data_IF_738936217784
#
_entry.id   IF_738936217784
#
_cell.length_a   1.000
_cell.length_b   1.000
_cell.length_c   1.000
_cell.angle_alpha   90.00
_cell.angle_beta   90.00
_cell.angle_gamma   90.00
#
_symmetry.space_group_name_H-M   'P 1'
#
loop_
_entity.id
_entity.type
_entity.pdbx_description
1 polymer ?
#
# COMPACT_ATOMS: atom_id res chain seq x y z
N UNK A 1 -11.37 21.52 9.78
CA UNK A 1 -9.66 21.39 9.63
C UNK A 1 -9.67 21.11 8.01
N UNK A 2 -8.46 21.87 7.96
CA UNK A 2 -7.99 21.70 6.27
C UNK A 2 -7.10 20.66 5.57
N UNK A 3 -7.60 20.09 5.38
CA UNK A 3 -7.01 18.58 5.06
C UNK A 3 -6.05 18.66 3.20
N UNK A 4 -4.78 18.45 3.18
CA UNK A 4 -4.17 18.20 1.86
C UNK A 4 -4.08 16.38 1.48
N UNK A 5 -4.38 15.75 0.40
CA UNK A 5 -4.19 14.23 -0.32
C UNK A 5 -3.04 14.97 -1.42
N UNK A 6 -2.04 14.38 -1.22
CA UNK A 6 -0.84 14.06 -2.52
C UNK A 6 -0.70 13.47 -2.56
N UNK A 7 -0.92 12.55 -4.08
CA UNK A 7 -1.03 11.61 -4.81
C UNK A 7 -2.03 10.59 -4.99
N UNK A 8 -2.63 11.01 -6.05
CA UNK A 8 -4.14 10.84 -6.57
C UNK A 8 -3.88 9.83 -7.33
N UNK A 9 -3.47 8.54 -6.58
CA UNK A 9 -3.78 7.02 -7.18
C UNK A 9 -4.74 6.17 -6.53
N UNK A 10 -4.83 5.34 -6.68
CA UNK A 10 -6.49 4.91 -6.01
C UNK A 10 -6.27 5.05 -4.28
N UNK A 11 -5.27 4.94 -3.50
CA UNK A 11 -5.54 5.08 -2.02
C UNK A 11 -6.01 6.76 -2.04
N UNK A 12 -5.34 7.52 -2.64
CA UNK A 12 -5.37 9.02 -2.56
C UNK A 12 -6.59 9.53 -2.77
N UNK A 13 -7.07 9.17 -4.16
CA UNK A 13 -8.16 9.16 -4.83
C UNK A 13 -10.00 8.64 -3.89
N UNK A 14 -9.42 7.56 -3.03
CA UNK A 14 -10.51 7.39 -1.92
C UNK A 14 -10.30 8.45 -0.82
N UNK A 15 -9.18 8.24 -0.76
CA UNK A 15 -8.73 9.10 0.54
C UNK A 15 -9.79 10.48 0.27
N UNK A 16 -9.19 11.60 -0.28
CA UNK A 16 -9.69 12.85 -1.02
C UNK A 16 -11.41 12.65 -1.00
N UNK A 17 -11.44 11.79 -1.66
CA UNK A 17 -12.75 11.96 -2.34
C UNK A 17 -13.57 11.58 -1.16
N UNK A 18 -13.56 10.56 -0.28
CA UNK A 18 -14.24 10.56 0.65
C UNK A 18 -14.49 11.44 2.16
N UNK A 19 -13.11 12.18 2.43
CA UNK A 19 -13.09 13.45 3.14
C UNK A 19 -14.03 14.66 2.58
N UNK A 20 -13.50 15.01 0.79
CA UNK A 20 -14.38 15.84 0.57
C UNK A 20 -16.44 15.66 0.04
N UNK A 21 -16.81 14.28 0.23
CA UNK A 21 -18.00 14.07 0.55
C UNK A 21 -18.51 14.38 1.63
N UNK A 22 -17.32 14.21 2.78
CA UNK A 22 -17.89 14.55 4.25
C UNK A 22 -18.36 15.36 4.55
N UNK A 23 -17.97 16.61 3.53
CA UNK A 23 -17.96 18.28 3.83
C UNK A 23 -16.72 18.51 4.36
N UNK A 24 -15.39 17.81 4.21
CA UNK A 24 -14.14 18.29 4.93
C UNK A 24 -14.12 19.57 3.82
N UNK A 25 -12.94 20.43 4.35
CA UNK A 25 -12.57 21.27 3.50
C UNK A 25 -11.06 20.26 3.20
N UNK A 26 -10.92 20.06 2.14
CA UNK A 26 -9.87 18.93 1.41
C UNK A 26 -9.36 19.54 -0.06
N UNK A 27 -7.70 19.76 0.26
CA UNK A 27 -7.41 19.89 -1.37
C UNK A 27 -6.74 18.82 -1.62
N UNK A 28 -6.76 18.46 -3.13
CA UNK A 28 -6.31 17.27 -3.71
C UNK A 28 -5.15 17.64 -4.55
N UNK A 29 -3.76 16.91 -4.49
CA UNK A 29 -2.67 16.98 -5.26
C UNK A 29 -1.91 16.25 -6.51
N UNK A 30 -2.28 16.57 -7.13
CA UNK A 30 -1.66 15.29 -8.70
C UNK A 30 -1.03 15.69 -9.53
N UNK A 31 -0.98 15.06 -10.43
CA UNK A 31 -0.67 15.07 -11.96
C UNK A 31 -1.20 15.24 -12.90
N UNK A 32 -0.78 16.64 -13.88
CA UNK A 32 -2.10 17.70 -14.62
C UNK A 32 -2.82 16.75 -15.44
N UNK A 33 -2.90 15.34 -15.80
CA UNK A 33 -4.04 14.44 -16.22
C UNK A 33 -4.95 14.35 -15.32
N UNK A 34 -4.37 13.86 -14.16
CA UNK A 34 -5.59 13.65 -12.87
C UNK A 34 -6.08 14.80 -13.02
N UNK A 35 -5.30 16.03 -12.36
CA UNK A 35 -6.45 17.02 -12.09
C UNK A 35 -7.15 17.58 -13.08
N UNK A 36 -6.80 17.33 -14.38
CA UNK A 36 -7.91 17.68 -15.31
C UNK A 36 -8.79 16.93 -15.55
N UNK A 37 -9.32 15.65 -15.54
CA UNK A 37 -9.79 14.42 -15.04
C UNK A 37 -10.70 14.37 -14.43
N UNK A 38 -10.38 14.95 -12.74
CA UNK A 38 -10.84 15.23 -11.85
C UNK A 38 -11.75 16.47 -11.77
N UNK A 39 -11.06 17.98 -12.22
CA UNK A 39 -12.20 18.92 -12.27
C UNK A 39 -13.11 19.02 -13.25
N UNK A 40 -13.32 17.99 -14.38
CA UNK A 40 -14.51 17.67 -15.45
C UNK A 40 -15.18 16.69 -14.99
N UNK A 41 -14.53 15.71 -14.17
CA UNK A 41 -15.55 14.66 -13.63
C UNK A 41 -16.07 13.76 -12.09
N UNK A 42 -15.26 14.80 -11.47
CA UNK A 42 -15.21 14.88 -9.88
C UNK A 42 -15.05 13.29 -9.71
N UNK A 43 -14.78 12.98 -8.51
CA UNK A 43 -14.10 11.36 -8.03
C UNK A 43 -15.11 10.49 -7.94
N UNK A 44 -15.31 9.09 -8.97
CA UNK A 44 -15.89 7.80 -8.43
C UNK A 44 -15.18 7.05 -8.35
N UNK A 45 -16.11 6.78 -6.86
CA UNK A 45 -15.39 5.55 -5.88
C UNK A 45 -16.48 4.35 -6.14
N UNK A 46 -16.32 3.32 -6.51
CA UNK A 46 -16.69 1.84 -6.31
C UNK A 46 -16.84 0.90 -5.59
N UNK A 47 -17.48 0.01 -5.67
CA UNK A 47 -17.23 -1.46 -4.54
C UNK A 47 -17.68 -1.04 -2.90
N UNK A 48 -17.83 0.33 -2.88
CA UNK A 48 -18.72 0.29 -1.12
C UNK A 48 -19.98 -0.26 -1.69
N UNK A 49 -20.81 0.20 -0.20
CA UNK A 49 -22.12 -0.53 -0.71
C UNK A 49 -22.63 0.16 -1.97
N UNK A 50 -22.88 1.41 -2.32
CA UNK A 50 -23.10 2.39 -3.47
C UNK A 50 -22.44 3.25 -3.87
N UNK A 51 -22.10 3.39 -4.79
CA UNK A 51 -21.61 4.81 -5.57
C UNK A 51 -21.84 5.08 -5.31
N UNK A 52 -20.37 6.36 -4.90
CA UNK A 52 -19.73 7.44 -4.28
C UNK A 52 -19.28 8.61 -5.95
N UNK A 53 -20.38 9.41 -5.77
CA UNK A 53 -19.67 10.34 -6.68
C UNK A 53 -19.65 11.45 -6.01
N UNK A 54 -18.28 12.13 -6.05
CA UNK A 54 -18.04 13.25 -5.58
C UNK A 54 -17.77 14.82 -6.77
N UNK A 55 -18.81 15.45 -6.78
CA UNK A 55 -18.57 16.75 -7.80
C UNK A 55 -18.05 17.96 -7.18
N UNK A 56 -16.96 19.09 -7.83
CA UNK A 56 -16.76 19.89 -7.34
C UNK A 56 -15.51 19.72 -6.50
N UNK A 57 -14.79 18.60 -6.65
CA UNK A 57 -13.51 18.94 -5.70
C UNK A 57 -12.48 19.57 -5.78
N UNK A 58 -11.79 20.09 -4.82
CA UNK A 58 -10.69 20.95 -5.50
C UNK A 58 -9.31 20.22 -5.80
N UNK A 59 -8.93 20.83 -6.90
CA UNK A 59 -7.39 20.00 -6.77
C UNK A 59 -6.70 20.66 -8.02
N UNK A 60 -5.61 20.61 -7.31
CA UNK A 60 -3.88 21.36 -8.34
C UNK A 60 -3.07 20.65 -8.67
N UNK A 61 -2.13 20.99 -9.40
CA UNK A 61 -0.65 20.44 -9.67
C UNK A 61 -0.08 21.43 -8.30
N UNK A 62 -0.71 22.54 -7.98
CA UNK A 62 0.32 23.27 -7.53
C UNK A 62 0.69 22.75 -5.95
N UNK A 63 1.85 22.63 -5.31
CA UNK A 63 2.04 21.73 -4.09
C UNK A 63 2.07 23.24 -2.81
N UNK A 64 2.49 24.21 -3.33
CA UNK A 64 2.14 25.73 -2.20
C UNK A 64 0.80 25.66 -1.97
N UNK A 65 0.05 25.13 -2.26
CA UNK A 65 -1.74 24.94 -1.76
C UNK A 65 -1.52 24.37 -0.69
N UNK A 66 -0.89 23.33 -0.41
CA UNK A 66 -0.96 22.76 1.17
C UNK A 66 -0.33 23.65 2.29
N UNK A 67 -0.11 24.88 1.92
CA UNK A 67 0.27 25.32 3.06
C UNK A 67 -0.20 25.93 4.37
N UNK A 68 -1.36 25.89 4.13
CA UNK A 68 -2.96 26.20 5.27
C UNK A 68 -3.26 24.93 5.96
N UNK A 69 -2.68 23.69 5.32
CA UNK A 69 -3.36 22.44 5.76
C UNK A 69 -2.68 22.47 7.05
N UNK A 70 -4.35 22.02 7.53
CA UNK A 70 -3.55 21.01 8.93
C UNK A 70 -3.16 19.70 9.02
N UNK A 71 -3.56 19.03 7.80
CA UNK A 71 -3.08 17.55 8.46
C UNK A 71 -3.01 17.00 6.54
N UNK A 72 -2.08 16.80 6.51
CA UNK A 72 -1.17 16.48 4.97
C UNK A 72 -1.60 14.64 4.96
N UNK A 73 -2.25 14.27 3.75
CA UNK A 73 -2.23 12.98 3.63
C UNK A 73 -1.06 12.64 2.07
N UNK A 74 -0.14 12.01 2.54
CA UNK A 74 0.77 11.20 1.39
C UNK A 74 0.36 9.78 1.55
N UNK A 75 0.37 9.98 -0.10
CA UNK A 75 -0.27 8.60 -1.00
C UNK A 75 0.70 8.33 -2.09
N UNK A 76 1.59 9.42 -2.20
CA UNK A 76 2.40 8.92 -3.22
C UNK A 76 3.08 7.89 -3.17
N UNK A 77 3.93 7.58 -4.30
CA UNK A 77 4.73 5.63 -4.27
C UNK A 77 5.84 6.28 -3.47
N UNK A 78 6.37 4.97 -2.86
CA UNK A 78 7.13 4.99 -1.94
C UNK A 78 8.57 5.78 -2.61
N UNK A 79 9.20 5.57 -4.08
CA UNK A 79 10.32 6.02 -4.81
C UNK A 79 9.88 7.53 -4.52
N UNK A 80 8.84 8.63 -4.21
CA UNK A 80 8.86 9.86 -4.75
C UNK A 80 8.76 10.40 -3.48
N UNK A 81 8.98 9.99 -2.20
CA UNK A 81 8.85 10.14 -0.88
C UNK A 81 9.79 11.44 -0.84
N UNK A 82 11.32 11.31 -0.76
CA UNK A 82 12.39 11.73 -0.14
C UNK A 82 12.62 13.31 -1.39
N UNK A 83 12.18 13.48 -2.85
CA UNK A 83 11.79 14.16 -3.58
C UNK A 83 10.38 15.43 -2.83
N UNK A 84 9.46 14.74 -3.06
CA UNK A 84 8.25 15.59 -1.93
C UNK A 84 8.50 15.77 -1.20
N UNK A 85 9.32 15.26 0.26
CA UNK A 85 9.43 16.11 1.25
C UNK A 85 10.45 16.94 1.20
N UNK A 86 11.25 17.12 0.18
CA UNK A 86 12.25 18.38 -0.10
C UNK A 86 11.10 19.63 -0.49
N UNK A 87 10.72 19.15 -1.51
CA UNK A 87 9.81 20.09 -2.00
C UNK A 87 8.30 20.91 -1.07
N UNK A 88 7.97 19.90 -0.45
CA UNK A 88 7.28 19.61 0.68
C UNK A 88 7.36 20.77 1.56
N UNK A 89 8.88 20.60 2.27
CA UNK A 89 9.37 21.07 3.00
C UNK A 89 9.54 23.18 2.96
N UNK A 90 9.03 23.35 2.27
CA UNK A 90 9.43 24.82 1.59
C UNK A 90 7.89 25.34 1.60
N UNK A 91 6.77 24.69 1.53
CA UNK A 91 5.81 25.41 2.19
C UNK A 91 4.74 25.42 3.39
N UNK A 92 5.06 24.08 3.81
CA UNK A 92 4.17 23.81 5.32
C UNK A 92 4.68 24.08 6.46
N UNK A 93 3.46 24.81 7.33
CA UNK A 93 3.83 25.09 8.97
C UNK A 93 4.53 23.99 9.44
N UNK A 94 5.27 24.52 10.52
CA UNK A 94 5.56 23.27 12.19
C UNK A 94 4.47 22.84 12.44
N UNK A 95 3.62 23.33 12.69
CA UNK A 95 1.83 22.67 13.60
C UNK A 95 1.65 21.68 12.59
N UNK A 96 1.55 21.75 11.03
CA UNK A 96 1.35 20.69 10.40
C UNK A 96 1.45 19.10 10.63
N UNK A 97 0.85 18.50 10.61
CA UNK A 97 0.63 17.01 10.95
C UNK A 97 0.94 16.41 9.58
N UNK A 98 1.44 15.61 9.36
CA UNK A 98 1.98 14.89 8.08
C UNK A 98 1.25 13.46 8.49
N UNK A 99 0.94 12.30 7.60
CA UNK A 99 -0.09 11.37 7.68
C UNK A 99 0.88 10.53 6.21
N UNK A 100 1.76 9.34 6.38
CA UNK A 100 1.97 8.82 5.42
C UNK A 100 1.06 7.44 5.36
N UNK A 101 0.05 6.89 4.60
CA UNK A 101 -0.37 6.24 3.68
C UNK A 101 0.22 5.01 3.18
N UNK A 102 1.26 5.26 2.39
CA UNK A 102 2.06 4.51 2.14
C UNK A 102 2.23 3.33 2.33
N UNK A 103 3.03 2.19 1.19
CA UNK A 103 3.14 0.92 1.75
C UNK A 103 4.58 1.25 1.77
N UNK A 104 5.13 0.04 2.68
CA UNK A 104 6.70 0.22 3.43
C UNK A 104 6.68 0.61 5.01
N UNK A 105 8.26 0.57 4.95
CA UNK A 105 8.59 0.84 6.63
C UNK A 105 9.40 2.35 7.00
N UNK A 106 9.97 2.70 5.29
CA UNK A 106 10.79 3.82 5.51
C UNK A 106 9.98 5.38 5.42
N UNK A 107 8.62 4.80 5.37
CA UNK A 107 8.36 6.38 4.32
C UNK A 107 8.04 7.76 5.26
N UNK A 108 7.25 7.06 6.54
CA UNK A 108 7.10 8.13 7.52
C UNK A 108 8.75 8.85 8.51
N UNK A 109 9.64 7.82 7.98
CA UNK A 109 10.65 8.25 8.91
C UNK A 109 11.69 9.43 7.82
N UNK A 110 11.26 8.87 6.28
CA UNK A 110 12.31 9.81 6.12
C UNK A 110 11.45 11.76 5.75
N UNK A 111 10.00 11.45 5.68
CA UNK A 111 8.89 12.74 6.02
C UNK A 111 9.30 13.17 7.10
N UNK A 112 10.00 12.44 8.16
CA UNK A 112 10.36 13.26 9.59
C UNK A 112 11.61 14.31 9.39
N UNK A 113 12.13 13.46 9.19
CA UNK A 113 14.11 13.61 8.65
C UNK A 113 14.30 15.02 7.99
N UNK A 114 13.26 14.92 6.78
CA UNK A 114 13.55 16.16 5.74
C UNK A 114 12.67 17.45 6.35
N UNK A 115 11.64 17.16 6.57
CA UNK A 115 10.21 18.16 7.00
C UNK A 115 10.63 18.74 8.25
N UNK A 116 10.90 18.24 9.26
CA UNK A 116 10.87 18.31 10.57
C UNK A 116 10.05 18.58 11.41
N UNK A 117 8.41 17.64 10.77
CA UNK A 117 7.32 17.59 10.99
C UNK A 117 6.90 16.61 11.90
N UNK A 118 5.82 16.45 12.58
CA UNK A 118 5.15 15.72 13.40
C UNK A 118 4.88 14.63 12.31
N UNK A 119 5.20 13.23 11.70
CA UNK A 119 4.26 12.66 10.70
C UNK A 119 4.01 11.10 11.64
N UNK A 120 3.15 10.77 11.40
CA UNK A 120 2.57 9.85 11.53
C UNK A 120 2.52 8.76 10.41
N UNK A 121 2.44 7.26 10.71
CA UNK A 121 2.24 6.18 9.92
C UNK A 121 0.58 5.97 9.58
N UNK A 122 0.27 5.88 8.53
CA UNK A 122 -0.64 4.81 8.33
C UNK A 122 -1.08 3.43 7.69
N UNK A 123 -1.86 2.26 8.04
CA UNK A 123 -1.79 1.30 7.08
C UNK A 123 -3.19 0.91 6.54
N UNK A 124 -3.27 0.90 5.14
CA UNK A 124 -4.42 0.33 5.00
C UNK A 124 -4.43 -0.83 4.29
N UNK A 125 -5.51 -1.31 5.01
CA UNK A 125 -5.93 -2.32 4.74
C UNK A 125 -6.74 -3.68 3.95
N UNK A 126 -7.99 -1.90 2.74
CA UNK A 126 -8.45 -2.47 1.59
C UNK A 126 -7.42 -2.47 0.56
N UNK A 127 -8.02 -2.93 -0.62
CA UNK A 127 -7.78 -3.41 -1.66
C UNK A 127 -7.91 -2.65 -2.60
N UNK A 128 -7.70 -1.60 -3.86
CA UNK A 128 -8.31 -0.67 -4.65
C UNK A 128 -7.67 -0.58 -6.22
N UNK A 129 -8.76 -0.42 -6.87
CA UNK A 129 -8.06 -0.49 -8.16
C UNK A 129 -8.29 1.02 -8.90
N UNK A 130 -7.27 1.46 -9.83
CA UNK A 130 -7.23 2.58 -10.23
C UNK A 130 -7.63 2.16 -11.35
N UNK A 131 -8.65 2.58 -12.27
CA UNK A 131 -9.50 2.49 -13.24
C UNK A 131 -8.63 3.24 -14.33
N UNK A 132 -9.09 4.49 -14.01
CA UNK A 132 -8.74 5.87 -14.47
C UNK A 132 -8.61 7.26 -13.51
N UNK A 133 -8.12 8.42 -14.05
CA UNK A 133 -7.77 9.81 -13.36
C UNK A 133 -9.46 9.65 -12.70
N UNK A 134 -9.80 10.28 -11.29
CA UNK A 134 -10.76 10.29 -10.66
C UNK A 134 -11.86 9.07 -10.51
N UNK A 135 -11.17 7.53 -11.08
CA UNK A 135 -12.50 6.97 -11.06
C UNK A 135 -11.38 5.39 -10.40
N UNK A 136 -12.16 5.56 -9.65
CA UNK A 136 -11.56 3.77 -8.75
C UNK A 136 -12.51 2.51 -7.58
N UNK A 137 -12.03 1.73 -8.15
CA UNK A 137 -12.86 0.90 -6.99
C UNK A 137 -12.17 -0.08 -6.06
N UNK A 138 -12.82 0.21 -4.71
CA UNK A 138 -12.58 -1.03 -3.53
C UNK A 138 -12.61 -2.67 -3.78
N UNK A 139 -12.04 -3.01 -4.25
CA UNK A 139 -12.02 -4.45 -5.03
C UNK A 139 -11.88 -5.36 -3.67
N UNK A 140 -11.14 -5.08 -2.74
CA UNK A 140 -11.56 -6.07 -0.90
C UNK A 140 -11.40 -5.01 -0.41
N UNK A 141 -12.74 -5.31 0.71
CA UNK A 141 -13.05 -4.10 1.74
C UNK A 141 -12.04 -4.26 2.89
N UNK A 142 -11.43 -3.31 4.00
CA UNK A 142 -10.70 -3.66 4.70
C UNK A 142 -10.75 -2.30 5.60
N UNK A 143 -9.70 -2.01 6.51
CA UNK A 143 -10.05 -1.11 7.75
C UNK A 143 -8.45 0.17 6.90
N UNK A 144 -8.43 0.84 8.04
CA UNK A 144 -7.63 1.76 8.02
C UNK A 144 -7.00 2.04 9.62
N UNK A 145 -5.46 1.65 10.11
CA UNK A 145 -5.05 1.53 10.95
C UNK A 145 -3.88 2.74 11.12
N UNK A 146 -4.23 3.66 12.16
CA UNK A 146 -3.33 5.29 12.05
C UNK A 146 -2.37 4.96 13.17
N UNK A 147 -1.41 5.57 13.23
CA UNK A 147 -0.35 6.03 14.22
C UNK A 147 -1.06 7.41 14.96
N UNK A 148 -0.75 7.42 16.19
CA UNK A 148 -1.23 8.85 17.20
C UNK A 148 -0.17 8.90 18.20
N UNK A 149 -0.48 9.86 18.62
CA UNK A 149 -0.01 10.08 20.30
C UNK A 149 -1.21 10.88 21.25
N UNK A 150 -1.16 10.96 22.53
CA UNK A 150 -1.60 11.36 23.35
C UNK A 150 -2.21 13.30 22.62
N UNK A 151 -0.86 13.72 22.70
CA UNK A 151 -1.22 15.22 22.05
C UNK A 151 -2.07 15.13 20.86
N UNK A 152 -1.92 14.41 19.98
CA UNK A 152 -2.74 14.55 18.67
C UNK A 152 -3.52 13.65 18.01
N UNK A 153 -4.51 12.89 19.74
CA UNK A 153 -5.10 11.77 19.74
C UNK A 153 -6.66 12.39 18.95
N UNK A 154 -7.46 13.63 19.18
CA UNK A 154 -8.33 14.21 19.07
C UNK A 154 -8.76 14.95 17.63
N UNK A 155 -7.12 15.39 17.14
CA UNK A 155 -7.04 15.72 16.06
C UNK A 155 -7.40 14.49 14.79
N UNK A 156 -6.54 13.42 15.13
CA UNK A 156 -6.58 12.06 14.12
C UNK A 156 -7.90 11.18 14.51
N UNK A 157 -8.88 11.28 15.64
CA UNK A 157 -9.85 10.82 15.76
C UNK A 157 -10.74 11.72 14.71
N UNK A 158 -10.79 12.76 14.60
CA UNK A 158 -11.50 13.53 13.39
C UNK A 158 -11.32 12.91 11.79
N UNK A 159 -9.65 12.33 11.92
CA UNK A 159 -9.88 12.18 10.43
C UNK A 159 -10.63 10.56 9.99
N UNK A 160 -9.95 9.85 11.43
CA UNK A 160 -10.63 8.60 10.79
C UNK A 160 -12.57 8.76 11.26
N UNK A 161 -12.95 9.52 12.01
CA UNK A 161 -14.09 9.15 11.78
C UNK A 161 -15.05 8.90 10.49
N UNK A 162 -14.41 10.26 9.70
CA UNK A 162 -14.90 10.42 8.35
C UNK A 162 -14.64 8.91 7.37
N UNK A 163 -14.04 7.51 7.71
CA UNK A 163 -13.74 6.80 6.87
C UNK A 163 -15.01 5.21 7.77
N UNK A 164 -15.23 5.97 9.09
CA UNK A 164 -15.98 4.97 9.61
C UNK A 164 -17.89 5.03 9.28
N UNK A 165 -17.73 5.83 8.58
CA UNK A 165 -19.19 6.60 7.71
C UNK A 165 -19.30 5.81 6.80
N UNK A 166 -18.26 5.26 5.88
CA UNK A 166 -18.21 4.52 4.83
C UNK A 166 -17.64 2.97 4.90
N UNK A 167 -17.90 2.79 6.53
CA UNK A 167 -17.72 1.06 6.76
C UNK A 167 -16.53 1.08 6.53
N UNK A 168 -15.40 2.14 6.27
CA UNK A 168 -13.75 1.72 6.71
C UNK A 168 -13.54 1.78 8.17
N UNK A 169 -13.30 0.66 8.75
CA UNK A 169 -13.37 0.34 9.95
C UNK A 169 -11.95 0.68 10.36
N UNK A 170 -12.04 2.03 11.08
CA UNK A 170 -10.23 2.65 11.22
C UNK A 170 -10.08 2.99 12.45
N UNK A 171 -8.77 2.85 13.03
CA UNK A 171 -8.80 2.61 14.25
C UNK A 171 -7.25 3.34 14.68
N UNK A 172 -6.77 3.81 16.14
CA UNK A 172 -5.58 4.16 16.00
C UNK A 172 -4.81 3.51 16.88
N UNK A 173 -3.36 3.36 16.99
CA UNK A 173 -2.40 2.64 17.54
C UNK A 173 -1.44 4.12 18.04
N UNK A 174 -0.44 3.55 18.69
CA UNK A 174 0.29 4.09 19.38
C UNK A 174 1.55 4.33 19.12
N UNK A 175 1.86 2.64 18.18
CA UNK A 175 2.75 2.04 17.95
C UNK A 175 2.59 1.04 16.84
N UNK A 176 2.77 1.46 15.66
CA UNK A 176 2.29 1.09 14.72
C UNK A 176 3.53 -0.16 14.12
N UNK A 177 4.73 0.52 14.24
CA UNK A 177 5.96 -0.35 13.51
C UNK A 177 5.57 -1.40 13.29
N UNK A 178 5.49 -2.63 14.73
CA UNK A 178 5.09 -3.44 14.32
C UNK A 178 4.10 -4.25 13.72
N UNK A 179 3.42 -3.19 13.07
CA UNK A 179 1.89 -3.93 12.19
C UNK A 179 2.62 -3.35 10.70
N UNK A 180 3.07 -2.33 10.50
CA UNK A 180 3.86 -2.13 9.33
C UNK A 180 4.41 -3.15 8.73
N UNK A 181 5.68 -4.22 9.82
CA UNK A 181 7.03 -4.94 9.28
C UNK A 181 5.60 -6.14 8.50
N UNK A 182 4.58 -6.55 9.43
CA UNK A 182 3.58 -7.64 9.54
C UNK A 182 2.87 -7.53 8.19
N UNK A 183 2.48 -6.25 7.37
CA UNK A 183 1.42 -5.82 6.50
C UNK A 183 2.62 -5.87 5.48
N UNK A 184 4.13 -5.29 5.42
CA UNK A 184 5.39 -5.82 4.76
C UNK A 184 6.05 -7.24 4.42
N UNK A 185 5.94 -8.05 5.20
CA UNK A 185 5.79 -9.78 5.35
C UNK A 185 5.11 -9.80 3.94
N UNK A 186 3.18 -9.62 4.26
CA UNK A 186 2.65 -10.48 3.78
C UNK A 186 2.43 -9.66 2.16
N UNK A 187 3.03 -8.54 1.95
CA UNK A 187 2.53 -7.79 0.68
C UNK A 187 4.17 -7.98 -0.24
N UNK A 188 5.47 -9.06 0.53
CA UNK A 188 6.49 -9.77 -0.40
C UNK A 188 5.70 -10.39 -1.79
N UNK A 189 4.94 -11.38 -1.22
CA UNK A 189 3.60 -12.21 -2.11
C UNK A 189 3.50 -10.83 -3.79
N UNK A 190 3.22 -10.00 -3.80
CA UNK A 190 3.11 -8.91 -4.66
C UNK A 190 4.07 -9.24 -5.85
N UNK A 191 5.51 -9.14 -5.56
CA UNK A 191 6.48 -9.68 -6.49
C UNK A 191 6.38 -11.25 -7.24
N UNK A 192 5.82 -11.87 -6.73
CA UNK A 192 5.25 -13.23 -7.14
C UNK A 192 4.16 -12.94 -8.10
N UNK A 193 2.92 -12.26 -7.74
CA UNK A 193 1.99 -12.58 -8.45
C UNK A 193 2.47 -10.85 -9.55
N UNK A 194 3.10 -10.49 -9.59
CA UNK A 194 3.71 -9.45 -10.65
C UNK A 194 4.54 -10.20 -12.28
N UNK A 195 5.44 -11.27 -11.36
CA UNK A 195 5.75 -11.73 -12.39
C UNK A 195 5.24 -13.14 -12.86
N UNK A 196 4.43 -13.60 -12.11
CA UNK A 196 3.45 -14.32 -12.92
C UNK A 196 2.37 -14.05 -13.66
N UNK A 197 1.76 -13.05 -13.44
CA UNK A 197 0.41 -12.59 -13.97
C UNK A 197 -0.76 -12.76 -13.56
N UNK A 198 -0.69 -13.38 -12.32
CA UNK A 198 -1.93 -14.10 -11.30
C UNK A 198 -2.67 -13.22 -10.71
N UNK A 199 -3.91 -13.32 -10.77
CA UNK A 199 -4.63 -12.83 -9.30
C UNK A 199 -4.12 -13.15 -8.31
N UNK A 200 -4.61 -12.56 -7.20
CA UNK A 200 -3.97 -13.03 -5.83
C UNK A 200 -4.60 -14.32 -5.38
N UNK A 201 -5.66 -14.49 -5.68
CA UNK A 201 -6.71 -15.96 -5.93
C UNK A 201 -6.11 -16.85 -6.67
N UNK A 202 -5.56 -16.53 -8.02
CA UNK A 202 -5.03 -17.46 -8.22
C UNK A 202 -3.60 -18.35 -7.67
N UNK A 203 -2.63 -17.07 -7.93
CA UNK A 203 -1.55 -17.32 -7.21
C UNK A 203 -1.70 -18.60 -5.68
N UNK A 204 -2.99 -18.28 -5.34
CA UNK A 204 -3.03 -18.83 -3.82
C UNK A 204 -3.18 -20.35 -4.34
N UNK A 205 -4.31 -20.95 -5.44
CA UNK A 205 -4.64 -21.71 -5.85
C UNK A 205 -3.32 -22.93 -6.75
N UNK A 206 -2.92 -21.72 -7.48
CA UNK A 206 -1.83 -22.71 -7.94
C UNK A 206 -0.74 -22.96 -7.27
N UNK A 207 -0.34 -23.90 -7.26
CA UNK A 207 0.54 -25.02 -6.08
C UNK A 207 2.26 -24.13 -6.19
N UNK A 208 2.32 -24.08 -7.10
CA UNK A 208 4.00 -23.75 -6.94
C UNK A 208 4.05 -21.78 -6.78
N UNK A 209 3.25 -20.61 -7.49
CA UNK A 209 3.14 -20.05 -7.07
C UNK A 209 3.06 -20.08 -5.64
N UNK A 210 2.11 -20.76 -4.95
CA UNK A 210 2.11 -20.51 -3.53
C UNK A 210 3.09 -21.29 -2.67
N UNK A 211 3.82 -22.16 -3.36
CA UNK A 211 5.69 -22.10 -2.78
C UNK A 211 6.37 -21.25 -2.53
N UNK A 212 6.23 -20.35 -3.72
CA UNK A 212 7.11 -19.29 -3.54
C UNK A 212 6.75 -18.22 -2.82
N UNK A 213 5.27 -18.20 -2.38
CA UNK A 213 5.21 -16.82 -1.73
C UNK A 213 5.37 -17.74 -0.24
N UNK A 214 5.11 -18.94 0.07
CA UNK A 214 5.28 -19.15 1.36
C UNK A 214 6.87 -19.34 1.29
N UNK A 215 7.90 -19.69 0.76
CA UNK A 215 9.66 -19.47 0.86
C UNK A 215 9.68 -17.63 0.95
N UNK A 216 8.79 -17.07 0.45
CA UNK A 216 9.28 -15.67 0.37
C UNK A 216 9.38 -14.86 1.38
N UNK A 217 7.86 -14.81 1.98
CA UNK A 217 7.37 -14.36 3.11
C UNK A 217 8.11 -15.31 4.82
N UNK A 218 8.55 -16.09 4.53
CA UNK A 218 9.13 -17.20 5.41
C UNK A 218 10.56 -16.62 5.44
N UNK A 219 11.16 -16.61 4.69
CA UNK A 219 12.69 -15.74 4.36
C UNK A 219 12.79 -14.44 5.12
N UNK A 220 11.58 -13.23 4.52
CA UNK A 220 11.42 -12.33 5.50
C UNK A 220 11.35 -12.35 6.67
N UNK A 221 10.06 -13.28 7.07
CA UNK A 221 10.16 -12.96 8.70
C UNK A 221 11.22 -13.74 9.15
N UNK A 222 11.74 -14.97 9.39
CA UNK A 222 12.93 -14.99 9.74
C UNK A 222 14.38 -14.08 9.59
N UNK A 223 13.95 -13.15 8.78
CA UNK A 223 15.08 -11.89 8.89
C UNK A 223 14.66 -11.13 10.19
N UNK A 224 13.39 -11.06 10.02
CA UNK A 224 12.63 -9.99 11.33
C UNK A 224 12.81 -10.49 12.33
N UNK A 225 13.02 -11.95 12.75
CA UNK A 225 13.58 -12.57 14.11
C UNK A 225 14.72 -12.52 14.50
N UNK A 226 15.90 -13.01 13.23
CA UNK A 226 17.24 -12.70 13.32
C UNK A 226 17.67 -11.61 13.84
N UNK A 227 16.91 -10.74 12.95
CA UNK A 227 17.03 -8.66 13.62
C UNK A 227 16.60 -7.98 14.34
N UNK A 228 15.97 -9.00 15.60
CA UNK A 228 15.06 -8.56 16.59
C UNK A 228 13.73 -7.71 16.29
N UNK A 229 13.54 -7.56 15.07
CA UNK A 229 12.44 -6.79 14.45
C UNK A 229 11.14 -7.27 15.01
N UNK A 230 10.20 -6.76 16.21
CA UNK A 230 8.73 -6.38 16.30
C UNK A 230 8.02 -6.98 15.21
N UNK A 231 7.46 -8.02 15.22
CA UNK A 231 6.29 -7.53 14.12
C UNK A 231 5.04 -8.01 15.13
N UNK A 232 3.80 -7.30 14.77
CA UNK A 232 2.30 -7.85 15.57
C UNK A 232 1.43 -8.17 14.43
N UNK A 233 0.50 -9.00 15.18
CA UNK A 233 -0.91 -9.25 14.52
C UNK A 233 -1.45 -8.35 14.20
N UNK A 234 -1.90 -8.16 12.65
CA UNK A 234 -3.27 -7.50 11.90
C UNK A 234 -4.27 -7.81 12.48
N UNK A 235 -5.46 -7.05 12.54
CA UNK A 235 -6.36 -7.55 12.21
C UNK A 235 -6.79 -8.37 10.74
N UNK A 236 -7.26 -9.79 10.77
CA UNK A 236 -7.26 -11.44 10.35
C UNK A 236 -5.97 -11.33 9.32
N UNK A 237 -4.84 -10.55 9.88
CA UNK A 237 -3.38 -10.76 9.09
C UNK A 237 -3.09 -11.00 9.78
N UNK A 238 -2.10 -12.15 10.48
CA UNK A 238 -0.74 -12.65 11.01
C UNK A 238 0.07 -13.20 9.96
N UNK A 239 1.25 -12.88 9.71
CA UNK A 239 2.38 -13.58 8.89
C UNK A 239 2.50 -14.81 8.85
N UNK A 240 2.52 -15.43 10.28
CA UNK A 240 2.77 -16.81 10.67
C UNK A 240 1.58 -17.54 10.69
N UNK A 241 0.14 -17.09 11.05
CA UNK A 241 -0.78 -17.91 10.75
C UNK A 241 -0.88 -18.18 8.69
N UNK A 242 -1.24 -16.92 8.35
CA UNK A 242 -1.20 -16.78 6.63
C UNK A 242 -0.06 -18.18 6.41
N UNK A 243 1.36 -18.09 6.17
CA UNK A 243 1.98 -18.84 6.15
C UNK A 243 1.69 -20.20 6.53
N UNK A 244 1.19 -20.51 7.42
CA UNK A 244 0.57 -21.25 7.85
C UNK A 244 -0.60 -22.49 7.35
N UNK A 245 -1.32 -21.54 6.56
CA UNK A 245 -2.96 -21.35 6.24
C UNK A 245 -2.82 -21.93 4.56
N UNK A 246 -1.40 -21.36 4.10
CA UNK A 246 -1.22 -21.54 2.98
C UNK A 246 -0.76 -22.62 2.87
N UNK A 247 0.28 -23.69 3.30
CA UNK A 247 0.98 -24.73 3.74
C UNK A 247 -0.58 -25.71 3.97
N UNK A 248 -1.20 -25.52 4.60
CA UNK A 248 -2.19 -26.97 4.98
C UNK A 248 -2.80 -26.59 3.54
N UNK A 249 -3.43 -26.06 3.06
CA UNK A 249 -4.47 -25.62 1.78
C UNK A 249 -3.67 -26.46 0.71
N UNK A 250 -4.35 -28.11 0.92
CA UNK A 250 -4.21 -28.52 -0.78
C UNK A 250 -4.87 -28.00 -2.08
N UNK A 251 -4.43 -28.23 -3.05
CA UNK A 251 -5.71 -28.12 -4.24
C UNK A 251 -6.76 -28.37 -4.61
N UNK A 252 -7.28 -29.15 -3.92
CA UNK A 252 -8.78 -30.14 -3.75
C UNK A 252 -9.58 -29.14 -2.14
N UNK A 253 -9.29 -29.27 -1.62
CA UNK A 253 -9.57 -28.28 -0.75
C UNK A 253 -9.44 -26.34 -0.79
N UNK A 254 -8.84 -25.82 -1.66
CA UNK A 254 -8.56 -24.88 -2.42
C UNK A 254 -9.98 -24.79 -3.27
N UNK A 255 -9.81 -25.96 -4.72
CA UNK A 255 -10.93 -25.58 -5.55
C UNK A 255 -12.60 -25.91 -4.60
N UNK A 256 -12.71 -26.79 -4.02
CA UNK A 256 -13.48 -26.39 -2.73
C UNK A 256 -14.02 -24.96 -2.10
N UNK A 257 -12.92 -24.99 -1.09
CA UNK A 257 -13.23 -23.25 -0.41
C UNK A 257 -12.90 -22.37 -1.52
N UNK A 258 -12.69 -22.03 -2.59
CA UNK A 258 -12.26 -20.43 -3.12
C UNK A 258 -13.66 -19.64 -2.94
N UNK A 259 -14.80 -20.43 -3.37
CA UNK A 259 -16.31 -19.93 -2.99
C UNK A 259 -16.09 -20.07 -1.14
N UNK A 260 -15.94 -19.98 -0.71
CA UNK A 260 -15.59 -20.19 1.13
C UNK A 260 -15.17 -18.72 1.28
N UNK A 261 -13.40 -18.55 0.42
CA UNK A 261 -12.47 -17.88 1.21
C UNK A 261 -13.29 -16.27 0.91
N UNK A 262 -14.25 -15.77 -0.03
CA UNK A 262 -14.84 -14.97 -0.59
C UNK A 262 -13.75 -14.13 -1.28
N UNK A 263 -12.67 -14.61 -2.28
CA UNK A 263 -11.32 -13.81 -1.99
C UNK A 263 -11.89 -13.64 -3.79
N UNK A 264 -11.46 -11.75 -3.90
CA UNK A 264 -12.20 -11.44 -5.19
C UNK A 264 -11.33 -11.70 -6.36
N UNK A 265 -11.79 -12.74 -7.14
CA UNK A 265 -11.56 -13.24 -8.22
C UNK A 265 -10.63 -12.26 -9.27
N UNK A 266 -11.23 -11.04 -9.52
CA UNK A 266 -10.38 -9.63 -10.10
C UNK A 266 -9.24 -9.23 -9.23
N UNK A 267 -8.89 -9.62 -7.85
CA UNK A 267 -8.04 -8.38 -7.40
C UNK A 267 -6.39 -8.99 -7.99
N UNK A 268 -5.91 -7.74 -8.05
CA UNK A 268 -4.31 -7.70 -8.24
C UNK A 268 -3.31 -6.63 -7.59
N UNK A 269 -2.42 -7.17 -7.39
CA UNK A 269 -1.56 -6.80 -6.12
C UNK A 269 -1.19 -5.40 -6.96
N UNK A 270 -0.98 -4.03 -6.05
CA UNK A 270 -0.36 -2.98 -6.61
C UNK A 270 1.20 -3.00 -7.48
N UNK A 271 1.47 -3.91 -7.01
CA UNK A 271 2.84 -4.21 -8.03
C UNK A 271 2.74 -4.72 -9.27
N UNK A 272 1.80 -5.30 -9.62
CA UNK A 272 1.40 -5.79 -10.63
C UNK A 272 0.67 -4.89 -11.64
N UNK A 273 0.15 -4.22 -11.09
CA UNK A 273 -1.11 -3.05 -11.36
C UNK A 273 0.07 -2.32 -12.18
N UNK A 274 1.54 -1.82 -11.08
CA UNK A 274 2.36 -0.72 -11.75
C UNK A 274 3.15 -1.16 -12.83
N UNK A 275 3.31 -2.79 -12.65
CA UNK A 275 4.07 -3.51 -13.81
C UNK A 275 3.50 -3.52 -15.16
N UNK A 276 2.34 -3.46 -15.20
CA UNK A 276 1.34 -3.62 -16.43
C UNK A 276 1.32 -2.09 -17.15
N UNK A 277 1.09 -1.36 -16.42
CA UNK A 277 1.02 0.54 -16.36
C UNK A 277 2.06 0.96 -17.21
N UNK A 278 3.34 0.01 -17.35
CA UNK A 278 4.75 0.59 -17.36
C UNK A 278 5.53 1.43 -16.63
N UNK A 279 5.26 1.00 -14.95
CA UNK A 279 5.46 2.54 -14.12
C UNK A 279 6.40 1.45 -13.26
N UNK A 280 7.29 2.34 -13.01
CA UNK A 280 8.09 1.49 -11.52
C UNK A 280 7.44 1.26 -10.59
N UNK A 281 8.03 -0.04 -9.82
CA UNK A 281 7.49 -0.73 -8.58
C UNK A 281 7.86 -0.14 -7.25
N UNK A 282 7.09 -0.90 -6.51
CA UNK A 282 7.54 -0.49 -5.11
C UNK A 282 8.77 -1.65 -4.72
N UNK A 283 9.23 -2.61 -5.36
CA UNK A 283 9.95 -3.48 -4.86
C UNK A 283 11.22 -3.61 -3.96
N UNK A 284 11.59 -2.05 -4.19
CA UNK A 284 13.14 -1.89 -3.71
C UNK A 284 12.34 -1.40 -1.94
N UNK A 285 11.15 -0.66 -1.68
CA UNK A 285 10.06 -0.54 -0.46
C UNK A 285 9.57 -1.81 -0.16
N UNK A 286 9.32 -2.77 -0.89
CA UNK A 286 8.91 -3.85 0.03
C UNK A 286 10.15 -4.69 0.14
N UNK A 287 10.50 -6.12 -1.10
CA UNK A 287 10.98 -6.67 -0.50
C UNK A 287 12.18 -6.17 -0.84
N UNK A 288 12.99 -5.02 -1.17
CA UNK A 288 13.84 -4.39 -0.74
C UNK A 288 14.51 -4.13 1.19
N UNK A 289 13.31 -3.78 1.48
CA UNK A 289 13.48 -3.38 3.22
C UNK A 289 13.74 -5.00 3.58
N UNK A 290 13.61 -6.56 3.36
CA UNK A 290 14.70 -7.35 3.87
C UNK A 290 15.30 -7.46 2.96
N UNK A 291 15.92 -7.08 1.81
CA UNK A 291 17.30 -7.39 1.88
C UNK A 291 18.27 -6.68 2.40
N UNK A 292 17.85 -5.25 2.83
CA UNK A 292 18.68 -4.00 3.16
C UNK A 292 18.73 -4.59 4.60
N UNK A 293 17.61 -4.77 5.19
CA UNK A 293 17.67 -5.39 6.47
C UNK A 293 18.64 -6.95 7.21
N UNK A 294 18.50 -7.80 6.01
CA UNK A 294 19.31 -8.63 5.88
C UNK A 294 20.84 -8.16 5.94
N UNK A 295 21.43 -7.71 4.84
CA UNK A 295 22.71 -7.12 4.56
C UNK A 295 23.07 -6.64 5.64
N UNK A 296 22.37 -5.41 6.65
CA UNK A 296 22.39 -4.74 8.10
C UNK A 296 22.93 -5.76 9.10
N UNK A 297 22.47 -7.14 9.08
CA UNK A 297 22.25 -8.12 10.00
C UNK A 297 23.72 -9.04 9.53
N UNK A 298 24.13 -9.16 8.95
CA UNK A 298 25.22 -9.98 8.25
C UNK A 298 24.54 -11.06 7.72
N UNK A 299 23.15 -11.08 7.40
CA UNK A 299 22.27 -12.23 6.87
C UNK A 299 21.75 -12.52 5.16
N UNK A 300 21.76 -13.70 4.82
CA UNK A 300 21.43 -13.76 3.32
C UNK A 300 19.89 -13.80 3.16
N UNK A 301 19.28 -13.09 2.16
CA UNK A 301 18.24 -13.19 1.90
C UNK A 301 17.96 -13.86 0.23
N UNK A 302 18.39 -14.83 -0.29
CA UNK A 302 18.07 -15.14 -1.53
C UNK A 302 16.86 -14.94 -2.35
N UNK A 303 16.34 -15.72 -1.78
CA UNK A 303 14.98 -15.60 -2.39
C UNK A 303 14.54 -13.84 -2.81
N UNK A 304 14.18 -13.22 -1.97
CA UNK A 304 13.64 -11.46 -1.99
C UNK A 304 14.25 -11.21 -2.69
N UNK A 305 16.24 -11.01 -2.65
CA UNK A 305 17.07 -10.53 -3.87
C UNK A 305 17.04 -11.22 -4.99
N UNK A 306 16.49 -12.20 -5.21
CA UNK A 306 16.49 -12.75 -6.60
C UNK A 306 15.12 -12.06 -7.24
N UNK A 307 13.87 -12.21 -6.72
CA UNK A 307 12.50 -11.27 -6.81
C UNK A 307 12.66 -9.87 -7.16
N UNK A 308 13.74 -9.08 -6.33
CA UNK A 308 13.99 -7.61 -7.00
C UNK A 308 14.71 -7.91 -8.31
N UNK A 309 15.78 -8.83 -8.54
CA UNK A 309 16.46 -8.64 -9.89
C UNK A 309 15.14 -8.71 -11.12
N UNK A 310 14.63 -10.17 -10.70
CA UNK A 310 13.46 -10.31 -11.58
C UNK A 310 12.65 -9.02 -12.24
N UNK A 311 12.11 -8.52 -10.79
CA UNK A 311 10.78 -7.64 -11.28
C UNK A 311 11.92 -6.11 -11.78
N UNK A 312 12.99 -6.24 -11.46
CA UNK A 312 13.95 -4.89 -12.37
C UNK A 312 14.11 -4.58 -13.68
N UNK A 313 14.45 -6.28 -13.48
CA UNK A 313 14.78 -6.71 -15.39
C UNK A 313 13.00 -6.36 -15.63
N UNK A 314 12.14 -7.11 -15.26
CA UNK A 314 11.33 -6.74 -16.00
C UNK A 314 10.53 -5.43 -16.47
N UNK A 315 11.17 -4.28 -15.71
CA UNK A 315 10.96 -2.68 -15.70
C UNK A 315 11.44 -2.12 -16.93
N UNK A 316 12.42 -3.36 -16.81
CA UNK A 316 13.51 -2.35 -17.75
C UNK A 316 13.09 -2.75 -19.16
N UNK A 317 12.51 -3.61 -19.28
CA UNK A 317 11.95 -4.46 -20.55
C UNK A 317 10.41 -3.82 -21.27
N UNK A 318 9.75 -3.04 -20.34
CA UNK A 318 8.37 -2.95 -20.70
C UNK A 318 7.43 -3.58 -21.12
N UNK A 319 8.02 -5.48 -20.83
CA UNK A 319 7.55 -6.55 -21.05
C UNK A 319 7.28 -6.93 -19.96
N UNK A 320 5.62 -7.10 -19.69
CA UNK A 320 4.70 -8.11 -18.59
C UNK A 320 5.44 -9.41 -19.39
N UNK A 321 6.60 -9.56 -19.53
CA UNK A 321 6.76 -11.03 -19.28
C UNK A 321 6.37 -12.22 -18.41
N UNK A 322 4.76 -12.80 -18.64
CA UNK A 322 4.53 -13.61 -17.27
C UNK A 322 5.31 -14.99 -17.21
N UNK A 323 5.76 -14.87 -16.25
CA UNK A 323 6.87 -16.47 -15.76
C UNK A 323 5.84 -17.66 -15.11
N UNK A 324 5.72 -18.85 -16.41
CA UNK A 324 4.94 -19.90 -15.75
C UNK A 324 5.47 -20.14 -14.34
N UNK A 325 4.47 -20.22 -13.11
CA UNK A 325 4.90 -20.89 -11.82
C UNK A 325 5.87 -21.63 -11.73
N UNK A 326 6.00 -22.94 -12.60
CA UNK A 326 6.69 -24.13 -12.15
C UNK A 326 8.58 -23.08 -12.22
N UNK A 327 8.48 -22.73 -13.53
CA UNK A 327 10.32 -22.17 -13.93
C UNK A 327 10.44 -21.00 -13.20
N UNK A 328 9.62 -19.40 -12.43
CA UNK A 328 10.13 -19.01 -11.58
C UNK A 328 10.34 -19.76 -10.34
N UNK A 329 9.59 -20.39 -9.77
CA UNK A 329 10.02 -21.39 -8.74
C UNK A 329 11.57 -22.42 -8.99
N UNK A 330 11.78 -22.89 -10.28
CA UNK A 330 13.14 -22.94 -10.65
C UNK A 330 14.36 -22.20 -10.69
N UNK A 331 13.77 -21.30 -10.80
CA UNK A 331 14.69 -19.94 -10.98
C UNK A 331 15.40 -19.71 -9.53
N UNK A 332 14.39 -19.96 -8.75
CA UNK A 332 14.36 -19.24 -7.30
C UNK A 332 14.93 -20.20 -6.34
N UNK A 333 15.19 -21.69 -6.75
CA UNK A 333 15.48 -22.77 -6.38
C UNK A 333 14.74 -23.41 -4.92
N UNK A 334 13.57 -23.49 -5.00
CA UNK A 334 12.56 -23.74 -4.34
C UNK A 334 11.96 -24.87 -4.38
#
# INVERSE_FOLDING_TARGET
MKYAVIGLGAVGSIIGGLLAKSGEEVILIGKSNQVEEIRKKGIKINGLNNLIHVDNVEVSTDLSLVSDSDIIIICVKSQDTQNLAEELKKFIRKSTIIISLQNGVRNSRILKEVTGNTVFSGIILFNALYNKPGDVTLTLKGGLILETSSLYKERIEGFIKVFNKYKIESTLETNIQGFLWSKLVVNLQNAVTALTGQTIKDSIVDKDSRAIIIATMKEGLDILQKSKIPYKTLPDIDPKITIRRLKILNSVLLKLGSRILKLNETARSSMWQSLYRGRPTEIDYINGEITDLAKKNDLKAPINKKLIELIKEAEKNNKTKSYEPAKLKEILNI
#
